data_IF_839556733112
#
_entry.id   IF_839556733112
#
_cell.length_a   1.000
_cell.length_b   1.000
_cell.length_c   1.000
_cell.angle_alpha   90.00
_cell.angle_beta   90.00
_cell.angle_gamma   90.00
#
_symmetry.space_group_name_H-M   'P 1'
#
loop_
_entity.id
_entity.type
_entity.pdbx_description
1 polymer ?
#
# COMPACT_ATOMS: atom_id res chain seq x y z
N UNK A 1 -66.74 34.65 -13.30
CA UNK A 1 -67.53 33.45 -13.40
C UNK A 1 -66.15 32.78 -14.76
N UNK A 2 -65.28 32.24 -14.34
CA UNK A 2 -64.44 31.33 -15.52
C UNK A 2 -63.42 30.21 -14.78
N UNK A 3 -63.68 29.01 -15.22
CA UNK A 3 -62.86 27.86 -14.45
C UNK A 3 -61.83 27.48 -15.65
N UNK A 4 -61.04 26.73 -15.65
CA UNK A 4 -60.75 25.47 -16.02
C UNK A 4 -59.12 25.69 -16.94
N UNK A 5 -58.23 24.50 -17.27
CA UNK A 5 -57.82 23.60 -16.43
C UNK A 5 -56.03 23.26 -16.69
N UNK A 6 -56.09 22.78 -15.84
CA UNK A 6 -54.62 21.69 -15.94
C UNK A 6 -53.59 22.34 -15.94
N UNK A 7 -52.04 21.80 -15.08
CA UNK A 7 -50.97 21.21 -15.67
C UNK A 7 -50.26 20.44 -14.67
N UNK A 8 -50.28 19.05 -14.36
CA UNK A 8 -50.04 18.33 -13.73
C UNK A 8 -48.10 18.59 -13.78
N UNK A 9 -47.63 19.00 -12.85
CA UNK A 9 -45.80 19.36 -12.62
C UNK A 9 -45.58 17.88 -12.40
N UNK A 10 -45.37 16.69 -13.43
CA UNK A 10 -45.28 15.97 -12.58
C UNK A 10 -43.53 16.48 -12.19
N UNK A 11 -43.25 15.60 -11.11
CA UNK A 11 -42.02 16.10 -10.13
C UNK A 11 -41.14 15.19 -10.56
N UNK A 12 -40.09 14.80 -11.84
CA UNK A 12 -38.90 14.30 -11.42
C UNK A 12 -38.58 14.33 -10.03
N UNK A 13 -38.47 13.24 -9.75
CA UNK A 13 -37.61 12.49 -8.70
C UNK A 13 -35.72 12.76 -8.83
N UNK A 14 -35.53 14.09 -8.94
CA UNK A 14 -33.70 13.73 -9.01
C UNK A 14 -33.30 12.61 -7.92
N UNK A 15 -33.50 11.60 -8.20
CA UNK A 15 -32.39 10.47 -7.84
C UNK A 15 -31.02 11.45 -7.37
N UNK A 16 -31.19 11.90 -5.91
CA UNK A 16 -29.95 12.09 -5.62
C UNK A 16 -29.21 10.97 -5.61
N UNK A 17 -28.04 11.22 -6.68
CA UNK A 17 -26.76 10.11 -7.13
C UNK A 17 -26.23 10.12 -6.27
N UNK A 18 -26.27 9.32 -4.56
CA UNK A 18 -25.16 8.89 -3.70
C UNK A 18 -23.66 9.03 -4.17
N UNK A 19 -22.81 10.14 -4.64
CA UNK A 19 -21.81 9.75 -5.04
C UNK A 19 -21.35 8.38 -4.89
N UNK A 20 -20.87 7.28 -6.13
CA UNK A 20 -20.55 6.27 -5.22
C UNK A 20 -18.93 6.83 -4.43
N UNK A 21 -18.75 6.30 -3.43
CA UNK A 21 -17.66 6.31 -2.50
C UNK A 21 -16.65 5.84 -3.08
N UNK A 22 -16.33 6.94 -3.36
CA UNK A 22 -14.78 7.38 -3.76
C UNK A 22 -13.69 5.47 -3.01
N UNK A 23 -13.08 4.53 -4.02
CA UNK A 23 -12.53 3.48 -3.09
C UNK A 23 -11.76 3.73 -2.59
N UNK A 24 -11.32 3.31 -1.44
CA UNK A 24 -10.46 3.74 -1.02
C UNK A 24 -8.79 2.85 -1.58
N UNK A 25 -8.28 4.19 -1.88
CA UNK A 25 -6.75 3.57 -3.17
C UNK A 25 -5.85 3.03 -1.31
N UNK A 26 -5.69 2.03 -1.33
CA UNK A 26 -4.48 1.88 -0.49
C UNK A 26 -3.01 2.33 -0.91
N UNK A 27 -2.54 3.30 -0.31
CA UNK A 27 -1.54 3.50 -0.75
C UNK A 27 -0.26 4.04 0.55
N UNK A 28 1.32 3.68 0.42
CA UNK A 28 2.21 4.12 1.47
C UNK A 28 2.03 5.65 1.37
N UNK A 29 1.45 6.62 0.70
CA UNK A 29 2.22 7.55 1.04
C UNK A 29 2.27 8.56 2.41
N UNK A 30 1.17 8.28 3.42
CA UNK A 30 1.73 8.44 4.63
C UNK A 30 2.92 8.20 5.26
N UNK A 31 3.86 6.88 4.91
CA UNK A 31 4.36 6.51 5.49
C UNK A 31 5.75 7.13 4.76
N UNK A 32 5.65 7.06 3.66
CA UNK A 32 6.54 7.25 2.87
C UNK A 32 6.92 9.08 3.43
N UNK A 33 5.99 9.78 3.28
CA UNK A 33 6.31 10.90 4.27
C UNK A 33 6.80 10.95 5.61
N UNK A 34 6.46 10.22 6.22
CA UNK A 34 6.91 9.95 7.62
C UNK A 34 8.75 9.75 7.25
N UNK A 35 8.90 8.56 6.17
CA UNK A 35 10.22 8.50 6.81
C UNK A 35 11.08 9.40 6.16
N UNK A 36 10.73 10.48 5.30
CA UNK A 36 11.03 11.69 4.59
C UNK A 36 11.42 12.67 5.64
N UNK A 37 10.40 12.88 6.48
CA UNK A 37 10.87 13.92 7.66
C UNK A 37 11.77 13.25 8.51
N UNK A 38 11.74 11.90 8.71
CA UNK A 38 12.91 11.60 9.91
C UNK A 38 14.44 11.66 9.32
N UNK A 39 14.52 11.65 7.95
CA UNK A 39 16.11 11.79 7.09
C UNK A 39 16.26 12.92 6.72
N UNK A 40 15.21 14.15 6.18
CA UNK A 40 15.29 15.61 5.90
C UNK A 40 14.52 15.86 5.97
N UNK A 41 13.91 17.11 7.29
CA UNK A 41 12.65 17.60 7.69
C UNK A 41 13.03 18.54 6.89
N UNK A 42 13.39 19.21 6.22
CA UNK A 42 13.20 20.75 5.28
C UNK A 42 12.79 20.27 4.23
N UNK A 43 12.49 18.68 3.58
CA UNK A 43 12.57 18.86 2.08
C UNK A 43 11.14 18.11 2.35
N UNK A 44 10.45 18.95 0.61
CA UNK A 44 9.04 18.10 0.30
C UNK A 44 9.44 17.13 -1.16
N UNK A 45 8.89 16.28 -0.76
CA UNK A 45 8.34 15.72 -2.04
C UNK A 45 6.91 15.93 -3.03
N UNK A 46 7.21 15.73 -4.56
CA UNK A 46 6.12 16.38 -5.07
C UNK A 46 4.90 15.19 -5.62
N UNK A 47 4.28 15.52 -6.05
CA UNK A 47 2.99 14.55 -6.07
C UNK A 47 3.25 13.51 -6.70
N UNK A 48 4.17 13.46 -8.34
CA UNK A 48 4.46 12.70 -8.74
C UNK A 48 5.37 11.91 -8.43
N UNK A 49 6.66 12.47 -7.59
CA UNK A 49 7.91 11.96 -6.58
C UNK A 49 6.94 10.98 -5.94
N UNK A 50 5.77 11.57 -5.08
CA UNK A 50 4.95 10.59 -4.29
C UNK A 50 4.48 9.06 -4.71
N UNK A 51 4.45 9.26 -6.55
CA UNK A 51 3.28 8.50 -7.08
C UNK A 51 4.70 7.24 -7.43
N UNK A 52 6.04 7.84 -7.80
CA UNK A 52 6.78 7.18 -8.23
C UNK A 52 7.87 6.01 -7.02
N UNK A 53 7.60 6.54 -5.52
CA UNK A 53 8.14 6.12 -4.56
C UNK A 53 6.84 4.80 -4.39
N UNK A 54 5.27 5.44 -4.45
CA UNK A 54 4.58 4.33 -4.01
C UNK A 54 4.63 2.99 -4.86
N UNK A 55 4.63 3.40 -6.01
CA UNK A 55 5.21 2.29 -7.39
C UNK A 55 6.18 1.65 -7.03
N UNK A 56 7.40 2.18 -6.38
CA UNK A 56 8.62 1.31 -6.42
C UNK A 56 8.31 0.45 -5.22
N UNK A 57 7.64 1.09 -3.84
CA UNK A 57 7.33 0.07 -2.44
C UNK A 57 6.44 -1.16 -2.91
N UNK A 58 5.37 -1.13 -4.24
CA UNK A 58 4.66 -1.97 -4.85
C UNK A 58 5.55 -3.08 -5.51
N UNK A 59 6.26 -2.54 -6.29
CA UNK A 59 7.02 -3.75 -7.09
C UNK A 59 7.98 -4.20 -6.21
N UNK A 60 8.95 -4.13 -4.83
CA UNK A 60 9.76 -4.50 -4.24
C UNK A 60 8.71 -5.75 -3.07
N UNK A 61 7.70 -5.50 -3.04
CA UNK A 61 6.74 -6.09 -2.11
C UNK A 61 6.54 -7.19 -2.83
N UNK A 62 5.75 -7.05 -4.21
CA UNK A 62 5.11 -8.07 -4.99
C UNK A 62 6.31 -8.98 -5.60
N UNK A 63 7.79 -8.48 -5.44
CA UNK A 63 8.99 -9.51 -5.72
C UNK A 63 9.46 -10.13 -4.61
N UNK A 64 9.63 -9.49 -3.15
CA UNK A 64 9.74 -10.25 -2.17
C UNK A 64 8.71 -11.16 -1.90
N UNK A 65 7.30 -10.93 -1.91
CA UNK A 65 6.51 -11.65 -1.33
C UNK A 65 6.48 -13.16 -2.48
N UNK A 66 6.37 -12.95 -3.97
CA UNK A 66 6.38 -13.97 -4.92
C UNK A 66 7.60 -15.11 -4.86
N UNK A 67 8.71 -14.81 -4.11
CA UNK A 67 9.90 -15.39 -4.05
C UNK A 67 9.50 -15.97 -2.46
N UNK A 68 9.15 -15.79 -1.24
CA UNK A 68 9.07 -15.93 -0.63
C UNK A 68 7.92 -17.49 -0.53
N UNK A 69 6.63 -16.59 -1.55
CA UNK A 69 5.58 -17.66 -1.40
C UNK A 69 6.43 -18.87 -2.36
N UNK A 70 7.38 -18.72 -2.99
CA UNK A 70 8.26 -20.44 -3.83
C UNK A 70 8.81 -20.63 -2.72
N UNK A 71 9.56 -20.19 -2.08
CA UNK A 71 10.39 -21.20 -1.07
C UNK A 71 9.54 -21.66 -0.19
N UNK A 72 8.47 -20.97 0.49
CA UNK A 72 7.66 -21.66 1.26
C UNK A 72 6.93 -23.28 0.27
N UNK A 73 6.52 -23.14 -0.84
CA UNK A 73 6.31 -24.27 -1.72
C UNK A 73 7.25 -25.25 -1.97
N UNK A 74 8.55 -24.91 -1.92
CA UNK A 74 10.03 -25.55 -2.12
C UNK A 74 10.56 -26.62 -0.95
N UNK A 75 9.86 -25.63 0.20
CA UNK A 75 10.07 -26.07 1.35
C UNK A 75 8.56 -27.20 1.65
N UNK A 76 8.07 -27.23 1.33
CA UNK A 76 6.47 -27.78 1.26
C UNK A 76 5.54 -27.50 2.60
N UNK A 77 6.04 -26.16 2.80
CA UNK A 77 5.14 -25.58 3.95
C UNK A 77 3.97 -24.33 3.50
N UNK A 78 2.62 -24.98 4.11
CA UNK A 78 1.87 -24.03 3.77
C UNK A 78 1.70 -22.76 4.65
N UNK A 79 2.98 -22.32 5.37
CA UNK A 79 3.06 -21.32 6.50
C UNK A 79 3.93 -20.74 5.73
N UNK A 80 3.80 -19.54 5.52
CA UNK A 80 5.40 -18.60 5.53
C UNK A 80 5.66 -17.74 6.63
N UNK A 81 6.79 -17.95 6.86
CA UNK A 81 7.58 -17.48 8.12
C UNK A 81 8.31 -16.19 7.76
N UNK A 82 9.01 -15.75 8.83
CA UNK A 82 10.27 -14.68 8.56
C UNK A 82 11.28 -15.49 8.01
N UNK A 83 11.50 -16.62 8.18
CA UNK A 83 12.50 -17.13 7.48
C UNK A 83 12.75 -17.13 5.74
N UNK A 84 11.49 -17.16 5.17
CA UNK A 84 11.23 -17.45 4.08
C UNK A 84 10.96 -16.23 3.45
N UNK A 85 10.74 -15.05 4.39
CA UNK A 85 10.83 -13.30 3.62
C UNK A 85 12.47 -13.34 3.75
N UNK A 86 13.36 -13.02 4.89
CA UNK A 86 14.84 -13.50 4.99
C UNK A 86 15.62 -13.58 4.02
N UNK A 87 15.16 -15.31 3.56
CA UNK A 87 15.62 -16.00 2.52
C UNK A 87 15.54 -14.79 0.95
N UNK A 88 14.27 -14.96 0.71
CA UNK A 88 13.50 -14.06 -0.32
C UNK A 88 14.39 -12.48 -0.44
N UNK A 89 14.71 -11.76 0.59
CA UNK A 89 15.11 -10.58 0.45
C UNK A 89 16.97 -10.40 0.39
N UNK A 90 17.72 -11.66 0.23
CA UNK A 90 18.71 -11.99 0.31
C UNK A 90 18.82 -12.29 -1.30
N UNK A 91 17.72 -13.17 -1.90
CA UNK A 91 17.83 -13.15 -3.19
C UNK A 91 17.35 -11.95 -4.17
N UNK A 92 16.47 -11.30 -3.88
CA UNK A 92 15.67 -10.06 -4.65
C UNK A 92 16.98 -8.70 -4.53
N UNK A 93 17.57 -8.61 -3.06
CA UNK A 93 18.47 -7.28 -2.64
C UNK A 93 20.15 -7.29 -3.44
N UNK A 94 21.06 -6.91 -3.54
CA UNK A 94 22.20 -6.96 -4.32
C UNK A 94 22.99 -6.67 -2.86
N UNK A 95 23.88 -7.79 -2.36
CA UNK A 95 25.24 -7.05 -1.95
C UNK A 95 24.89 -6.41 -0.20
N UNK A 96 25.41 -5.45 -0.02
CA UNK A 96 25.33 -4.42 1.32
C UNK A 96 24.00 -3.89 1.79
N UNK A 97 23.22 -4.18 0.51
CA UNK A 97 21.50 -3.86 0.68
C UNK A 97 21.12 -4.62 0.87
N UNK A 98 21.05 -6.05 0.57
CA UNK A 98 20.26 -7.28 1.50
C UNK A 98 20.76 -7.29 2.50
N UNK A 99 22.15 -7.07 3.14
CA UNK A 99 23.10 -7.25 4.77
C UNK A 99 22.04 -6.12 5.47
N UNK A 100 21.96 -4.90 4.82
CA UNK A 100 21.51 -3.69 5.54
C UNK A 100 19.24 -4.39 6.34
N UNK A 101 18.97 -4.98 4.75
CA UNK A 101 17.99 -4.82 4.79
C UNK A 101 17.03 -6.03 5.80
N UNK A 102 18.50 -7.29 5.76
CA UNK A 102 18.06 -8.30 6.85
C UNK A 102 18.25 -7.69 8.49
N UNK A 103 19.25 -7.22 8.23
CA UNK A 103 19.58 -6.60 10.03
C UNK A 103 17.96 -5.87 10.20
N UNK A 104 17.85 -4.81 9.50
CA UNK A 104 16.62 -3.60 10.22
C UNK A 104 15.48 -4.79 9.92
N UNK A 105 15.14 -5.69 9.23
CA UNK A 105 14.01 -6.94 9.34
C UNK A 105 14.23 -7.77 10.68
N UNK A 106 15.57 -8.31 11.25
CA UNK A 106 15.89 -9.05 12.21
C UNK A 106 15.11 -7.88 13.72
N UNK A 107 15.76 -6.90 13.46
CA UNK A 107 15.60 -5.89 14.54
C UNK A 107 14.14 -5.43 15.18
N UNK A 108 13.55 -5.82 13.89
CA UNK A 108 12.16 -5.15 13.67
C UNK A 108 11.14 -6.46 14.21
N UNK A 109 11.51 -7.53 14.11
CA UNK A 109 11.00 -8.61 14.78
C UNK A 109 11.25 -9.20 16.44
N UNK A 110 12.70 -8.69 16.70
CA UNK A 110 13.01 -8.99 18.21
C UNK A 110 12.43 -7.66 18.61
N UNK A 111 12.07 -6.36 18.55
CA UNK A 111 11.36 -5.53 18.86
C UNK A 111 9.75 -5.78 19.11
N UNK A 112 9.08 -6.25 18.25
CA UNK A 112 7.85 -6.64 18.21
C UNK A 112 7.80 -7.94 18.95
N UNK A 113 8.89 -8.80 19.02
CA UNK A 113 8.51 -10.21 20.17
C UNK A 113 9.09 -9.82 21.94
N UNK A 114 9.83 -8.89 22.01
CA UNK A 114 9.78 -8.01 23.27
C UNK A 114 9.07 -7.53 24.02
N UNK A 115 8.05 -6.58 22.87
CA UNK A 115 6.96 -5.76 23.27
C UNK A 115 5.57 -6.72 23.56
#
# INVERSE_FOLDING_TARGET
MAKTPSKKAAKTVAKSGKGKGKKRVESYSTYIYKVLRQVHPDTGISKRGMSIMNSFINDIFERIASEAGKLSRYNKKSTLSSREIQTAVRLMLPGELAKHAVSEGTKAVTKFTSA
#
